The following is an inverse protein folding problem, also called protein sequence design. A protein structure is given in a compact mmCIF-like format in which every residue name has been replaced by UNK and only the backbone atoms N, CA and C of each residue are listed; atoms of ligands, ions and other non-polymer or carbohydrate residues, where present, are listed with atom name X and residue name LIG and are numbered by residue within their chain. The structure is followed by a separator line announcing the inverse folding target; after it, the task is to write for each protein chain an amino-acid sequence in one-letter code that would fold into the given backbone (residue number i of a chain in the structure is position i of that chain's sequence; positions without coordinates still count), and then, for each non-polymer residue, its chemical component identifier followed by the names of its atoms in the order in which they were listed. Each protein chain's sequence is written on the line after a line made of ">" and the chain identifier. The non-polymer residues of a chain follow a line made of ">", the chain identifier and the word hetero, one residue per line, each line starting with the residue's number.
data_IF_509461257119
#
_entry.id   IF_509461257119
#
_cell.length_a   1.000
_cell.length_b   1.000
_cell.length_c   1.000
_cell.angle_alpha   90.00
_cell.angle_beta   90.00
_cell.angle_gamma   90.00
#
_symmetry.space_group_name_H-M   'P 1'
#
loop_
_entity.id
_entity.type
_entity.pdbx_description
1 polymer ?
#
# COMPACT_ATOMS: atom_id res chain seq x y z
N UNK A 1 -8.96 -11.87 -0.94
CA UNK A 1 -7.76 -11.21 -0.22
C UNK A 1 -8.48 -10.19 0.72
N UNK A 2 -8.24 -9.85 1.62
CA UNK A 2 -8.52 -8.62 2.47
C UNK A 2 -7.51 -7.40 2.49
N UNK A 3 -7.62 -6.53 2.39
CA UNK A 3 -6.93 -5.37 2.10
C UNK A 3 -5.76 -5.44 2.84
N UNK A 4 -5.83 -5.55 4.34
CA UNK A 4 -4.85 -5.66 5.17
C UNK A 4 -3.41 -6.30 4.83
N UNK A 5 -3.40 -6.87 3.52
CA UNK A 5 -2.36 -8.08 3.54
C UNK A 5 -1.86 -6.99 2.47
N UNK A 6 -2.21 -6.41 1.89
CA UNK A 6 -0.83 -4.78 0.77
C UNK A 6 -0.48 -4.49 1.55
N UNK A 7 1.34 -4.79 0.62
CA UNK A 7 2.68 -4.41 1.62
C UNK A 7 2.54 -2.73 1.71
N UNK A 8 1.87 -2.17 0.51
CA UNK A 8 1.90 -0.81 0.31
C UNK A 8 1.10 -0.36 1.75
N UNK A 9 -0.01 -1.00 2.34
CA UNK A 9 -0.94 -0.84 3.29
C UNK A 9 -0.72 -0.99 4.59
N UNK A 10 0.45 -1.88 4.64
CA UNK A 10 0.74 -2.32 6.28
C UNK A 10 0.88 -1.62 7.23
N UNK A 11 1.80 -0.20 6.75
CA UNK A 11 1.80 0.53 8.08
C UNK A 11 0.27 1.98 8.43
N UNK A 12 -0.35 2.09 7.61
CA UNK A 12 -1.89 2.54 7.77
C UNK A 12 -2.51 1.36 8.45
N UNK A 13 -2.93 -0.26 7.84
CA UNK A 13 -3.56 -1.07 9.18
C UNK A 13 -2.51 -0.86 10.17
N UNK A 14 -1.55 -0.61 9.93
CA UNK A 14 -1.59 -1.06 11.85
C UNK A 14 -1.72 0.47 12.42
N UNK A 15 -1.43 1.48 12.32
CA UNK A 15 -2.08 2.74 12.51
C UNK A 15 -3.44 2.75 12.97
N UNK A 16 -4.08 2.14 12.08
CA UNK A 16 -5.75 2.03 12.24
C UNK A 16 -5.98 0.98 13.64
N UNK A 17 -5.44 -0.41 13.33
CA UNK A 17 -5.25 -1.35 14.09
C UNK A 17 -4.80 -1.59 15.66
N UNK A 18 -3.63 -1.15 15.50
CA UNK A 18 -2.50 -1.42 16.42
C UNK A 18 -1.94 -2.91 16.33
N UNK A 19 -2.38 -3.29 15.20
CA UNK A 19 -2.02 -4.98 15.07
C UNK A 19 -0.78 -5.15 13.75
N UNK A 20 0.41 -5.98 13.91
CA UNK A 20 1.00 -5.80 12.59
C UNK A 20 1.02 -7.16 12.24
N UNK A 21 0.15 -6.77 10.63
CA UNK A 21 0.81 -7.88 10.05
C UNK A 21 1.37 -8.10 9.41
N UNK A 22 1.78 -9.68 9.37
CA UNK A 22 2.63 -10.50 8.76
C UNK A 22 2.86 -10.77 7.51
N UNK A 23 1.98 -11.37 7.42
CA UNK A 23 1.34 -11.89 5.91
C UNK A 23 1.62 -11.05 4.90
N UNK A 24 2.17 -10.77 3.97
CA UNK A 24 2.15 -9.47 3.15
C UNK A 24 1.93 -9.94 1.68
N UNK A 25 1.21 -9.36 1.11
CA UNK A 25 1.28 -9.56 -0.38
C UNK A 25 2.05 -8.35 -1.10
N UNK A 26 3.37 -8.21 -2.17
CA UNK A 26 3.73 -7.05 -2.99
C UNK A 26 2.39 -6.42 -3.96
N UNK A 27 1.90 -5.52 -3.71
CA UNK A 27 0.98 -4.98 -4.40
C UNK A 27 1.00 -4.92 -6.05
N UNK A 28 2.05 -5.52 -6.75
CA UNK A 28 2.52 -5.70 -8.20
C UNK A 28 1.19 -6.95 -8.20
N UNK A 29 1.05 -7.93 -7.55
CA UNK A 29 0.29 -9.10 -7.43
C UNK A 29 -1.09 -8.89 -7.79
N UNK A 30 -1.55 -7.91 -7.25
CA UNK A 30 -3.26 -7.20 -7.49
C UNK A 30 -2.89 -6.54 -8.94
N UNK A 31 -1.67 -5.18 -9.77
CA UNK A 31 -1.64 -4.67 -10.73
C UNK A 31 -1.77 -5.83 -11.75
N UNK A 32 -1.32 -6.94 -11.67
CA UNK A 32 -1.33 -8.01 -12.76
C UNK A 32 -2.77 -8.70 -12.85
N UNK A 33 -3.63 -8.92 -11.73
CA UNK A 33 -4.86 -9.57 -12.01
C UNK A 33 -5.70 -8.72 -12.97
N UNK A 34 -6.22 -9.44 -14.13
CA UNK A 34 -7.09 -8.95 -14.88
C UNK A 34 -8.17 -8.36 -15.02
N UNK A 35 -8.79 -8.96 -13.45
CA UNK A 35 -10.33 -8.36 -12.82
C UNK A 35 -10.11 -7.78 -11.44
N UNK A 36 -10.33 -7.07 -10.78
CA UNK A 36 -10.13 -6.78 -9.40
C UNK A 36 -12.08 -6.48 -8.69
N UNK A 37 -12.12 -7.24 -8.06
CA UNK A 37 -13.85 -7.21 -7.26
C UNK A 37 -13.77 -7.21 -6.08
N UNK A 38 -14.53 -5.43 -5.57
CA UNK A 38 -14.36 -5.70 -4.34
C UNK A 38 -15.40 -6.54 -4.01
N UNK A 39 -15.36 -7.18 -2.56
CA UNK A 39 -16.95 -7.91 -2.01
C UNK A 39 -16.86 -7.28 -0.63
N UNK A 40 -17.93 -6.35 -0.70
CA UNK A 40 -17.99 -5.06 0.38
C UNK A 40 -19.21 -6.13 1.54
N UNK A 41 -19.30 -5.63 2.55
CA UNK A 41 -20.11 -5.68 3.71
C UNK A 41 -20.09 -4.89 4.76
N UNK A 42 -20.98 -4.38 5.52
CA UNK A 42 -20.85 -3.45 6.53
C UNK A 42 -20.28 -3.76 8.30
N UNK A 43 -19.75 -2.99 8.34
CA UNK A 43 -19.02 -3.30 9.82
C UNK A 43 -19.60 -3.97 11.10
N UNK A 44 -21.20 -3.65 11.23
CA UNK A 44 -21.54 -4.38 12.10
C UNK A 44 -22.61 -5.97 11.56
N UNK A 45 -22.64 -6.02 10.15
CA UNK A 45 -22.86 -7.53 9.76
C UNK A 45 -21.89 -8.19 9.94
N UNK A 46 -20.29 -7.88 9.65
CA UNK A 46 -18.97 -8.77 9.71
C UNK A 46 -18.97 -8.88 11.35
N UNK A 47 -19.32 -7.83 12.10
CA UNK A 47 -18.94 -8.17 14.08
C UNK A 47 -20.18 -9.68 14.17
N UNK A 48 -21.77 -9.13 13.47
CA UNK A 48 -22.60 -10.27 14.19
C UNK A 48 -22.24 -11.61 13.29
N UNK A 49 -21.43 -11.78 12.27
CA UNK A 49 -21.07 -13.10 11.57
C UNK A 49 -19.96 -13.44 12.86
N UNK A 50 -18.75 -13.14 13.16
CA UNK A 50 -18.23 -13.07 13.97
C UNK A 50 -18.44 -13.94 15.50
N UNK A 51 -19.39 -12.93 15.84
CA UNK A 51 -20.34 -13.00 17.29
C UNK A 51 -20.99 -14.47 17.13
N UNK A 52 -21.51 -15.32 16.17
CA UNK A 52 -22.48 -16.44 15.67
C UNK A 52 -21.16 -17.35 15.17
N UNK A 53 -20.66 -17.21 15.25
CA UNK A 53 -18.84 -18.13 14.95
C UNK A 53 -19.04 -18.71 13.46
N UNK A 54 -19.42 -17.64 12.31
CA UNK A 54 -19.73 -17.55 10.99
C UNK A 54 -18.25 -17.55 10.09
N UNK A 55 -16.86 -17.31 11.18
CA UNK A 55 -15.84 -16.43 10.47
C UNK A 55 -14.58 -17.28 11.24
N UNK A 56 -14.77 -17.25 13.13
CA UNK A 56 -13.77 -17.87 13.39
C UNK A 56 -14.84 -18.78 14.55
N UNK A 57 -13.78 -19.76 15.10
CA UNK A 57 -14.56 -20.33 16.33
C UNK A 57 -14.54 -19.42 17.55
N UNK A 58 -15.33 -20.09 18.00
CA UNK A 58 -15.71 -19.27 19.17
C UNK A 58 -14.59 -18.85 20.30
N UNK A 59 -13.55 -19.28 20.61
CA UNK A 59 -12.03 -19.13 21.48
C UNK A 59 -11.68 -18.01 20.45
N UNK A 60 -11.49 -17.88 19.32
CA UNK A 60 -11.07 -16.97 18.91
C UNK A 60 -11.44 -16.05 18.43
N UNK A 61 -12.94 -15.81 18.22
CA UNK A 61 -13.55 -14.80 18.06
C UNK A 61 -13.52 -13.81 18.86
N UNK A 62 -13.56 -13.56 20.47
CA UNK A 62 -13.36 -12.62 21.36
C UNK A 62 -12.48 -11.96 21.24
N UNK A 63 -10.83 -13.15 21.48
CA UNK A 63 -10.13 -12.19 21.20
C UNK A 63 -9.55 -11.28 20.02
N UNK A 64 -10.22 -12.07 18.85
CA UNK A 64 -10.36 -11.13 17.87
C UNK A 64 -11.04 -9.85 17.82
N UNK A 65 -12.32 -9.89 18.25
CA UNK A 65 -13.21 -8.58 18.37
C UNK A 65 -12.58 -7.87 19.63
N UNK A 66 -11.55 -8.12 20.72
CA UNK A 66 -11.35 -7.32 21.55
C UNK A 66 -10.22 -6.66 20.74
N UNK A 67 -9.47 -6.83 19.77
CA UNK A 67 -8.52 -6.11 18.98
C UNK A 67 -9.06 -5.63 17.66
N UNK A 68 -8.40 -6.71 16.63
CA UNK A 68 -8.79 -6.05 15.38
C UNK A 68 -10.27 -5.68 15.04
N UNK A 69 -11.41 -6.70 15.51
CA UNK A 69 -12.62 -6.31 15.14
C UNK A 69 -13.16 -5.83 15.32
N UNK A 70 -13.36 -4.13 15.81
CA UNK A 70 -13.91 -3.38 16.23
C UNK A 70 -14.74 -2.52 15.47
N UNK A 71 -15.77 -2.25 15.77
CA UNK A 71 -16.82 -1.21 14.88
C UNK A 71 -15.56 0.04 14.34
N UNK A 72 -15.09 0.62 14.63
CA UNK A 72 -14.39 2.00 14.32
C UNK A 72 -13.09 1.63 13.47
N UNK A 73 -12.56 0.16 13.60
CA UNK A 73 -11.34 -0.07 13.22
C UNK A 73 -11.85 -0.92 11.53
N UNK A 74 -13.26 -1.71 11.59
CA UNK A 74 -13.72 -1.83 10.33
C UNK A 74 -14.62 -0.90 9.43
N UNK A 75 -14.84 0.41 10.14
CA UNK A 75 -15.21 1.25 9.37
C UNK A 75 -13.75 2.28 8.37
N UNK A 76 -12.80 2.15 9.12
CA UNK A 76 -11.61 2.69 8.78
C UNK A 76 -10.71 1.96 7.90
N UNK A 77 -10.71 0.32 8.01
CA UNK A 77 -10.23 -0.74 7.01
C UNK A 77 -11.74 -0.61 5.80
N UNK A 78 -12.90 -0.52 6.12
CA UNK A 78 -13.79 -0.36 4.66
C UNK A 78 -13.45 0.73 3.60
N UNK A 79 -13.43 2.16 4.16
CA UNK A 79 -12.72 2.85 3.60
C UNK A 79 -11.67 3.03 3.17
N UNK A 80 -10.53 1.98 3.72
CA UNK A 80 -9.09 2.22 3.14
C UNK A 80 -9.47 1.21 1.99
N UNK A 81 -10.82 0.13 2.02
CA UNK A 81 -10.26 -0.53 0.81
C UNK A 81 -11.55 -0.18 -0.71
N UNK A 82 -12.07 0.66 -0.28
CA UNK A 82 -12.82 1.45 -1.03
C UNK A 82 -12.00 2.42 -1.90
N UNK A 83 -11.12 3.31 -1.39
CA UNK A 83 -9.75 4.16 -2.36
C UNK A 83 -8.89 3.32 -2.61
N UNK A 84 -8.40 2.27 -2.15
CA UNK A 84 -7.63 1.20 -2.72
C UNK A 84 -8.30 0.72 -4.61
N UNK A 85 -9.70 0.27 -4.39
CA UNK A 85 -10.15 -0.33 -5.46
C UNK A 85 -10.37 0.87 -6.39
N UNK A 86 -10.82 2.10 -5.79
CA UNK A 86 -11.20 3.35 -6.46
C UNK A 86 -9.42 3.60 -7.65
N UNK A 87 -8.39 3.44 -7.10
CA UNK A 87 -7.09 3.88 -7.08
C UNK A 87 -6.55 2.32 -8.40
N UNK A 88 -7.46 1.52 -8.15
CA UNK A 88 -6.81 0.58 -9.11
C UNK A 88 -7.80 0.31 -10.57
N UNK A 89 -9.04 0.60 -10.52
CA UNK A 89 -9.83 1.44 -11.44
C UNK A 89 -9.26 2.29 -12.41
N UNK A 90 -9.01 3.95 -11.46
CA UNK A 90 -8.16 4.25 -12.20
C UNK A 90 -6.85 4.06 -13.17
N UNK A 91 -5.60 3.11 -12.29
CA UNK A 91 -4.19 2.83 -13.31
C UNK A 91 -5.02 2.17 -14.23
N UNK A 92 -6.01 1.27 -14.24
CA UNK A 92 -6.51 0.28 -15.04
C UNK A 92 -6.72 1.20 -16.77
N UNK A 93 -7.73 2.26 -16.40
CA UNK A 93 -8.11 3.10 -17.50
C UNK A 93 -7.16 3.90 -17.97
N UNK A 94 -6.30 4.41 -17.45
CA UNK A 94 -4.55 4.66 -18.20
C UNK A 94 -3.97 3.52 -18.91
N UNK A 95 -4.00 2.99 -18.14
CA UNK A 95 -3.04 1.54 -18.80
C UNK A 95 -3.64 1.52 -20.22
N UNK A 96 -4.86 0.77 -20.46
CA UNK A 96 -6.00 0.50 -20.92
C UNK A 96 -6.32 1.32 -22.50
N UNK A 97 -6.03 2.90 -22.06
CA UNK A 97 -6.05 3.61 -23.54
C UNK A 97 -5.01 3.86 -24.24
N UNK A 98 -3.60 2.96 -23.66
CA UNK A 98 -2.67 3.53 -24.24
C UNK A 98 -2.34 2.22 -25.61
N UNK A 99 -3.80 2.04 -26.07
CA UNK A 99 -3.30 1.19 -27.17
C UNK A 99 -4.38 1.97 -28.81
N UNK A 100 -4.05 3.45 -28.23
CA UNK A 100 -4.77 4.36 -29.27
C UNK A 100 -3.41 4.50 -30.07
N UNK A 101 -3.03 4.50 -31.40
CA UNK A 101 -1.98 4.82 -32.03
C UNK A 101 -1.31 6.40 -32.03
N UNK A 102 -0.30 6.46 -31.43
CA UNK A 102 0.36 7.82 -31.38
C UNK A 102 0.19 9.10 -32.49
N UNK A 103 -0.72 9.46 -32.06
CA UNK A 103 -1.43 10.66 -33.03
C UNK A 103 -0.16 11.59 -33.08
N UNK A 104 0.86 11.20 -33.96
CA UNK A 104 2.32 12.63 -34.39
C UNK A 104 1.52 14.46 -34.17
N UNK A 105 2.48 15.04 -33.29
CA UNK A 105 2.03 16.09 -33.61
C UNK A 105 1.16 16.86 -32.07
N UNK A 106 1.33 17.18 -31.23
CA UNK A 106 2.06 18.13 -30.18
C UNK A 106 2.80 17.83 -29.17
N UNK A 107 4.00 18.57 -28.70
CA UNK A 107 4.95 18.63 -27.49
C UNK A 107 3.58 18.44 -26.38
N UNK A 108 3.08 17.38 -25.77
CA UNK A 108 2.96 17.33 -24.47
C UNK A 108 4.20 16.84 -24.32
N UNK A 109 4.61 18.86 -23.37
CA UNK A 109 5.93 18.23 -22.49
C UNK A 109 4.90 17.89 -20.63
N UNK A 110 4.43 16.72 -20.93
CA UNK A 110 3.53 15.49 -19.99
C UNK A 110 4.84 15.86 -18.95
N UNK A 111 4.46 16.97 -17.73
CA UNK A 111 5.38 17.27 -16.43
C UNK A 111 5.41 15.71 -15.84
N UNK A 112 6.28 14.67 -16.62
CA UNK A 112 6.81 14.20 -15.78
C UNK A 112 7.03 14.65 -13.70
N UNK A 113 6.33 14.08 -13.42
CA UNK A 113 6.38 14.31 -12.01
C UNK A 113 7.31 13.45 -11.08
N UNK A 114 7.90 13.63 -10.58
CA UNK A 114 9.46 13.22 -9.85
C UNK A 114 9.32 13.28 -8.33
N UNK A 115 8.79 12.38 -7.75
CA UNK A 115 9.43 11.73 -6.40
C UNK A 115 10.58 11.22 -5.99
N UNK A 116 11.62 12.38 -5.11
CA UNK A 116 12.51 12.19 -4.95
C UNK A 116 12.09 12.06 -3.27
N UNK A 117 12.66 11.09 -2.64
CA UNK A 117 12.29 10.62 -1.24
C UNK A 117 14.11 10.42 -0.77
N UNK A 118 14.19 10.83 0.51
CA UNK A 118 15.56 10.76 0.82
C UNK A 118 15.51 9.33 1.88
N UNK A 119 16.12 8.97 1.73
CA UNK A 119 16.52 7.56 2.89
C UNK A 119 17.75 7.92 3.71
N UNK A 120 18.12 7.39 4.91
CA UNK A 120 18.79 7.18 5.76
C UNK A 120 18.49 5.57 6.51
N UNK A 121 19.66 5.04 7.35
CA UNK A 121 19.52 3.77 7.98
C UNK A 121 18.29 3.57 8.91
N UNK A 122 17.84 4.78 9.00
CA UNK A 122 16.95 4.98 9.88
C UNK A 122 15.37 4.15 9.62
N UNK A 123 14.72 2.68 10.24
CA UNK A 123 13.94 1.98 10.29
C UNK A 123 12.80 2.69 9.08
N UNK A 124 12.79 3.54 9.75
CA UNK A 124 11.63 4.90 9.17
C UNK A 124 11.35 4.69 7.72
N UNK A 125 12.69 5.05 7.38
CA UNK A 125 12.87 5.26 5.70
C UNK A 125 11.85 3.97 4.92
N UNK A 126 11.88 2.61 5.26
CA UNK A 126 10.95 2.19 4.15
C UNK A 126 9.70 2.52 4.41
N UNK A 127 9.08 3.47 5.51
CA UNK A 127 7.89 3.77 5.01
C UNK A 127 7.55 4.64 4.37
N UNK A 128 8.28 5.79 4.15
CA UNK A 128 8.70 6.66 3.72
C UNK A 128 8.67 6.47 2.44
N UNK A 129 9.37 5.70 1.82
CA UNK A 129 9.71 4.52 0.19
C UNK A 129 8.39 4.26 0.18
N UNK A 130 7.44 3.79 0.79
CA UNK A 130 5.91 3.41 0.66
C UNK A 130 4.91 4.52 -0.09
N UNK A 131 4.94 5.32 1.16
CA UNK A 131 4.40 6.35 0.85
C UNK A 131 4.41 6.87 0.03
N UNK A 132 5.72 7.18 -0.56
CA UNK A 132 6.10 7.98 -1.75
C UNK A 132 6.02 7.39 -3.06
N UNK A 133 5.64 5.92 -3.25
CA UNK A 133 5.21 5.23 -3.84
C UNK A 133 4.17 5.22 -4.61
N UNK A 134 3.09 5.16 -3.45
CA UNK A 134 1.53 5.58 -3.34
C UNK A 134 1.32 6.98 -4.21
N UNK A 135 1.98 7.90 -3.85
CA UNK A 135 2.08 9.15 -3.79
C UNK A 135 2.18 9.45 -5.59
N UNK A 136 3.25 8.37 -5.94
CA UNK A 136 3.57 8.81 -7.14
C UNK A 136 2.55 7.88 -8.38
N UNK A 137 1.86 6.69 -7.79
CA UNK A 137 1.33 5.98 -8.57
C UNK A 137 0.16 7.16 -8.66
N UNK A 138 -0.30 7.43 -7.62
CA UNK A 138 -1.33 8.58 -7.98
C UNK A 138 -1.30 9.49 -8.61
N UNK A 139 0.09 10.30 -8.69
CA UNK A 139 0.45 11.48 -9.43
C UNK A 139 0.76 11.17 -11.12
N UNK A 140 1.33 9.78 -11.47
CA UNK A 140 1.76 9.43 -12.50
C UNK A 140 3.32 9.41 -12.22
N UNK A 141 4.15 9.86 -11.65
CA UNK A 141 5.01 10.29 -11.03
C UNK A 141 6.30 9.30 -11.04
N UNK A 142 7.67 9.57 -11.90
CA UNK A 142 8.87 8.31 -11.00
C UNK A 142 9.05 8.38 -9.69
N UNK A 143 9.57 7.51 -8.88
CA UNK A 143 9.77 7.62 -7.94
C UNK A 143 11.04 7.41 -7.71
N UNK A 144 12.03 7.93 -6.68
CA UNK A 144 13.56 7.94 -6.78
C UNK A 144 13.64 7.68 -5.34
N UNK A 145 14.26 6.10 -4.73
CA UNK A 145 14.85 6.73 -3.21
C UNK A 145 16.20 7.27 -3.62
N UNK A 146 16.73 8.23 -3.08
CA UNK A 146 18.00 8.72 -2.89
C UNK A 146 18.42 8.73 -1.44
N UNK A 147 20.00 8.00 -1.50
CA UNK A 147 20.85 8.56 -0.22
C UNK A 147 22.09 9.40 -0.26
N UNK A 148 21.79 10.34 0.31
CA UNK A 148 22.93 11.60 0.53
C UNK A 148 24.23 10.92 1.58
N UNK A 149 25.57 11.01 0.46
CA UNK A 149 26.76 10.69 1.45
C UNK A 149 27.15 11.76 1.28
N UNK A 150 28.85 12.15 1.90
CA UNK A 150 29.53 13.58 2.09
C UNK A 150 30.49 12.75 0.62
N UNK A 151 30.63 11.67 0.48
CA UNK A 151 31.17 10.54 -0.89
C UNK A 151 30.31 10.06 -1.39
N UNK A 152 30.63 10.19 -2.68
CA UNK A 152 29.17 9.56 -3.68
C UNK A 152 29.20 8.04 -3.56
N UNK A 153 29.76 7.43 -2.36
CA UNK A 153 29.47 6.03 -1.95
C UNK A 153 29.21 6.03 -0.81
N UNK A 154 28.39 4.96 -0.65
CA UNK A 154 27.96 4.31 0.92
C UNK A 154 29.40 3.57 1.28
N UNK A 155 30.41 3.35 1.01
CA UNK A 155 31.95 3.55 1.87
C UNK A 155 32.29 3.65 2.90
N UNK A 156 31.67 5.36 3.33
CA UNK A 156 32.14 5.89 4.35
C UNK A 156 30.89 5.68 5.40
N UNK A 157 29.90 4.79 5.35
CA UNK A 157 29.33 4.44 6.08
C UNK A 157 29.13 2.84 7.04
N UNK A 158 29.00 3.13 8.31
CA UNK A 158 29.29 1.84 9.08
C UNK A 158 28.50 0.49 8.48
N UNK A 159 28.81 -0.94 8.43
CA UNK A 159 28.41 -1.80 7.22
C UNK A 159 26.93 -1.74 7.76
N UNK A 160 26.21 -1.99 8.84
CA UNK A 160 25.35 -2.01 9.23
C UNK A 160 24.39 -0.71 8.63
N UNK A 161 24.64 0.14 8.40
CA UNK A 161 23.65 1.56 8.05
C UNK A 161 23.56 1.08 6.42
N UNK A 162 24.75 0.82 6.03
CA UNK A 162 24.72 0.55 4.44
C UNK A 162 23.85 -0.70 3.86
N UNK A 163 23.98 -1.99 4.69
CA UNK A 163 23.02 -3.21 4.62
C UNK A 163 21.57 -2.30 4.94
N UNK A 164 21.76 -1.57 5.68
CA UNK A 164 20.03 -0.85 5.92
C UNK A 164 19.43 -0.06 4.99
N UNK A 165 20.43 0.91 3.92
CA UNK A 165 19.96 1.74 2.98
C UNK A 165 20.14 0.48 1.65
N UNK A 166 20.65 -0.24 1.42
CA UNK A 166 20.49 -1.37 0.31
C UNK A 166 19.63 -1.93 0.25
N UNK A 167 18.74 -2.41 1.11
CA UNK A 167 18.07 -3.22 1.56
C UNK A 167 16.42 -2.58 1.24
#
# INVERSE_FOLDING_TARGET
>A
MNIQHLESLNDQVWQITGVRVRETIPDWVVQQADEVVMVDLTPRALLNRIERGAVYGREKAERAMQNFFRESTLVALRELALRETAHEVEHRHVNGDAAAPAKEGTGSTGKQHKILVLVTADPGSAMLIRRAKRVGDFLDAECFAVAVQPTGDLNGLPPADREAIER
#
